data_IF_107547407234
#
_entry.id   IF_107547407234
#
_cell.length_a   1.000
_cell.length_b   1.000
_cell.length_c   1.000
_cell.angle_alpha   90.00
_cell.angle_beta   90.00
_cell.angle_gamma   90.00
#
_symmetry.space_group_name_H-M   'P 1'
#
loop_
_entity.id
_entity.type
_entity.pdbx_description
1 polymer ?
#
# COMPACT_ATOMS: atom_id res chain seq x y z
N UNK A 1 40.95 -28.79 -48.65
CA UNK A 1 40.66 -27.91 -48.42
C UNK A 1 38.95 -28.68 -48.14
N UNK A 2 38.74 -27.12 -46.58
CA UNK A 2 37.94 -27.14 -45.37
C UNK A 2 36.63 -27.02 -45.70
N UNK A 3 35.60 -27.94 -46.07
CA UNK A 3 34.07 -27.37 -46.51
C UNK A 3 33.48 -27.62 -45.32
N UNK A 4 33.32 -25.93 -44.89
CA UNK A 4 32.26 -25.26 -44.19
C UNK A 4 30.57 -25.95 -44.41
N UNK A 5 30.01 -26.67 -43.54
CA UNK A 5 28.83 -27.29 -43.25
C UNK A 5 27.70 -26.15 -43.69
N UNK A 6 26.77 -26.26 -44.60
CA UNK A 6 25.95 -25.78 -45.86
C UNK A 6 24.74 -25.79 -44.60
N UNK A 7 24.06 -24.81 -44.34
CA UNK A 7 23.19 -24.46 -43.25
C UNK A 7 22.31 -25.38 -43.62
N UNK A 8 21.81 -26.03 -42.87
CA UNK A 8 20.57 -27.30 -43.03
C UNK A 8 19.90 -26.83 -43.38
N UNK A 9 19.27 -26.60 -44.67
CA UNK A 9 17.18 -25.99 -45.22
C UNK A 9 16.42 -26.93 -44.25
N UNK A 10 16.00 -26.84 -43.01
CA UNK A 10 15.35 -27.86 -42.30
C UNK A 10 14.07 -27.84 -43.21
N UNK A 11 14.10 -29.16 -42.95
CA UNK A 11 12.89 -30.20 -44.11
C UNK A 11 11.43 -28.89 -43.37
N UNK A 12 10.68 -28.97 -44.00
CA UNK A 12 9.25 -28.00 -43.63
C UNK A 12 8.72 -28.71 -42.93
N UNK A 13 8.86 -30.49 -42.58
CA UNK A 13 8.14 -31.24 -41.20
C UNK A 13 8.93 -30.65 -40.03
N UNK A 14 10.60 -30.04 -40.57
CA UNK A 14 10.97 -29.80 -38.85
C UNK A 14 10.86 -28.38 -38.26
N UNK A 15 10.18 -27.74 -39.51
CA UNK A 15 9.84 -26.04 -39.28
C UNK A 15 8.61 -26.09 -38.57
N UNK A 16 7.78 -26.98 -39.11
CA UNK A 16 6.26 -27.42 -38.64
C UNK A 16 6.10 -27.66 -36.90
N UNK A 17 7.14 -28.88 -36.93
CA UNK A 17 7.37 -29.12 -35.49
C UNK A 17 8.10 -27.36 -34.67
N UNK A 18 8.94 -27.21 -35.21
CA UNK A 18 9.63 -26.13 -34.28
C UNK A 18 8.49 -24.75 -34.17
N UNK A 19 7.69 -24.46 -34.89
CA UNK A 19 6.78 -23.40 -34.92
C UNK A 19 5.57 -24.02 -33.90
N UNK A 20 5.13 -25.25 -33.86
CA UNK A 20 4.28 -25.64 -32.80
C UNK A 20 4.87 -26.01 -31.48
N UNK A 21 6.06 -26.39 -31.46
CA UNK A 21 7.20 -26.01 -29.67
C UNK A 21 6.93 -24.44 -29.82
N UNK A 22 7.31 -23.77 -30.20
CA UNK A 22 7.51 -21.77 -29.94
C UNK A 22 6.04 -21.49 -29.70
N UNK A 23 5.24 -21.93 -30.07
CA UNK A 23 3.85 -21.51 -30.05
C UNK A 23 3.45 -22.13 -28.50
N UNK A 24 3.53 -23.04 -28.76
CA UNK A 24 3.53 -23.66 -27.00
C UNK A 24 3.70 -23.01 -26.42
N UNK A 25 5.25 -22.83 -26.12
CA UNK A 25 5.91 -22.06 -25.02
C UNK A 25 5.91 -20.82 -25.14
N UNK A 26 5.09 -20.05 -26.19
CA UNK A 26 4.51 -18.41 -25.98
C UNK A 26 3.33 -18.73 -25.25
N UNK A 27 2.27 -19.90 -25.35
CA UNK A 27 1.46 -19.81 -24.70
C UNK A 27 1.55 -20.09 -23.32
N UNK A 28 2.55 -20.80 -23.00
CA UNK A 28 3.02 -21.19 -21.31
C UNK A 28 3.11 -20.06 -21.14
N UNK A 29 4.20 -19.05 -21.54
CA UNK A 29 4.89 -17.93 -20.75
C UNK A 29 3.92 -16.41 -20.90
N UNK A 30 2.92 -16.83 -21.65
CA UNK A 30 2.05 -15.26 -21.51
C UNK A 30 0.91 -15.82 -20.40
N UNK A 31 0.94 -17.31 -20.02
CA UNK A 31 -0.36 -17.66 -19.13
C UNK A 31 0.48 -17.49 -17.70
N UNK A 32 1.72 -17.16 -17.51
CA UNK A 32 2.79 -17.42 -16.65
C UNK A 32 2.57 -15.56 -16.10
N UNK A 33 2.94 -14.75 -16.87
CA UNK A 33 2.98 -13.11 -17.23
C UNK A 33 1.30 -12.90 -16.59
N UNK A 34 0.59 -13.13 -17.39
CA UNK A 34 -1.04 -12.99 -16.59
C UNK A 34 -1.45 -13.51 -15.13
N UNK A 35 -1.22 -14.47 -15.09
CA UNK A 35 -1.18 -14.88 -13.46
C UNK A 35 0.80 -14.35 -12.58
N UNK A 36 1.35 -13.67 -12.58
CA UNK A 36 1.87 -12.78 -12.03
C UNK A 36 1.17 -11.23 -11.46
N UNK A 37 0.82 -11.30 -10.27
CA UNK A 37 0.35 -10.44 -10.15
C UNK A 37 0.77 -8.76 -10.20
N UNK A 38 0.08 -7.81 -11.68
CA UNK A 38 0.70 -6.88 -11.74
C UNK A 38 0.58 -5.70 -10.50
N UNK A 39 0.23 -6.23 -9.43
CA UNK A 39 -0.60 -5.77 -8.26
C UNK A 39 0.32 -5.06 -7.08
N UNK A 40 1.66 -5.60 -7.04
CA UNK A 40 2.69 -4.83 -6.01
C UNK A 40 3.06 -3.92 -6.44
N UNK A 41 3.78 -2.84 -7.52
CA UNK A 41 4.66 -1.82 -7.29
C UNK A 41 3.38 -0.68 -7.21
N UNK A 42 2.33 -0.91 -8.31
CA UNK A 42 1.47 0.26 -8.82
C UNK A 42 0.43 0.62 -7.46
N UNK A 43 0.05 -0.96 -6.48
CA UNK A 43 -0.72 -0.61 -6.16
C UNK A 43 0.06 0.34 -4.61
N UNK A 44 1.42 -0.33 -4.14
CA UNK A 44 2.23 0.19 -3.53
C UNK A 44 2.60 1.57 -3.74
N UNK A 45 3.15 2.12 -4.87
CA UNK A 45 3.04 3.46 -5.10
C UNK A 45 1.84 4.63 -5.03
N UNK A 46 0.47 3.67 -5.37
CA UNK A 46 -0.49 4.43 -4.91
C UNK A 46 -1.20 4.33 -3.74
N UNK A 47 -0.42 3.30 -2.27
CA UNK A 47 -0.88 3.87 -1.11
C UNK A 47 0.55 5.05 -0.33
N UNK A 48 1.58 4.95 -1.01
CA UNK A 48 2.58 5.94 -0.51
C UNK A 48 2.27 7.37 -1.26
N UNK A 49 1.55 7.38 -2.32
CA UNK A 49 0.90 8.58 -2.67
C UNK A 49 -0.04 8.94 -2.08
N UNK A 50 -0.94 8.18 -1.51
CA UNK A 50 -2.10 8.38 -0.45
C UNK A 50 -1.61 9.53 0.89
N UNK A 51 -0.75 8.59 1.05
CA UNK A 51 -0.34 8.85 2.25
C UNK A 51 0.66 10.21 2.29
N UNK A 52 1.48 10.59 0.96
CA UNK A 52 2.10 11.52 1.13
C UNK A 52 1.02 12.95 1.04
N UNK A 53 0.09 12.96 0.12
CA UNK A 53 -1.20 14.08 0.09
C UNK A 53 -1.61 14.13 1.04
N UNK A 54 -1.66 13.26 2.01
CA UNK A 54 -1.85 13.75 3.48
C UNK A 54 -1.15 15.24 3.77
N UNK A 55 -1.76 16.34 4.20
CA UNK A 55 -1.83 17.35 4.77
C UNK A 55 -1.29 17.77 5.92
N UNK A 56 -1.67 16.97 6.84
CA UNK A 56 -1.26 16.95 8.18
C UNK A 56 -1.01 15.24 8.84
N UNK A 57 0.07 14.95 9.53
CA UNK A 57 0.95 14.18 10.29
C UNK A 57 -0.56 13.34 10.66
N UNK A 58 -0.12 11.48 10.12
CA UNK A 58 -0.94 10.41 10.65
C UNK A 58 -1.57 10.67 12.25
N UNK A 59 -0.28 11.07 13.40
CA UNK A 59 -0.16 10.90 14.55
C UNK A 59 -1.52 12.40 14.78
N UNK A 60 -1.54 13.80 14.17
CA UNK A 60 -2.53 14.23 14.72
C UNK A 60 -4.03 14.25 14.00
N UNK A 61 -3.87 13.48 13.26
CA UNK A 61 -5.15 13.27 12.35
C UNK A 61 -6.02 12.41 13.36
N UNK A 62 -4.88 11.13 14.24
CA UNK A 62 -5.81 10.55 15.08
C UNK A 62 -5.87 10.88 16.51
N UNK A 63 -5.29 11.84 17.07
CA UNK A 63 -5.58 12.55 17.91
C UNK A 63 -6.61 13.19 17.73
N UNK A 64 -7.06 14.40 16.88
CA UNK A 64 -8.45 14.97 16.50
C UNK A 64 -9.43 13.95 16.60
N UNK A 65 -9.30 12.56 16.00
CA UNK A 65 -10.48 11.27 16.06
C UNK A 65 -10.77 11.41 17.37
N UNK A 66 -9.63 10.86 18.20
CA UNK A 66 -9.77 10.03 20.25
C UNK A 66 -10.16 11.25 20.44
N UNK A 67 -10.01 13.04 20.46
CA UNK A 67 -10.65 14.05 20.94
C UNK A 67 -12.15 14.25 20.54
N UNK A 68 -12.31 14.07 19.48
CA UNK A 68 -14.24 13.91 19.28
C UNK A 68 -14.37 12.41 20.08
N UNK A 69 -13.90 11.45 20.02
CA UNK A 69 -14.46 10.34 20.45
C UNK A 69 -14.79 10.62 22.12
N UNK A 70 -13.71 11.46 22.79
CA UNK A 70 -13.97 11.82 24.19
C UNK A 70 -14.91 13.02 24.05
N UNK A 71 -14.97 13.77 23.35
CA UNK A 71 -16.06 14.93 23.37
C UNK A 71 -17.41 14.27 23.43
N UNK A 72 -17.74 13.28 22.55
CA UNK A 72 -18.88 12.22 21.96
C UNK A 72 -19.61 11.61 23.53
N UNK A 73 -17.91 10.65 24.08
CA UNK A 73 -18.49 10.14 25.21
C UNK A 73 -18.64 10.80 26.58
N UNK A 74 -18.39 12.50 26.41
CA UNK A 74 -18.81 13.26 27.51
C UNK A 74 -20.14 13.91 27.45
N UNK A 75 -21.23 13.23 27.48
CA UNK A 75 -22.51 14.09 27.03
C UNK A 75 -23.04 14.71 28.56
N UNK A 76 -22.11 15.28 29.06
CA UNK A 76 -22.37 16.52 30.26
C UNK A 76 -22.59 18.04 29.24
N UNK A 77 -23.45 18.19 28.90
CA UNK A 77 -24.23 19.42 28.02
C UNK A 77 -23.74 20.51 28.14
N UNK A 78 -21.92 20.95 28.34
CA UNK A 78 -21.53 22.14 29.33
C UNK A 78 -20.69 22.71 28.19
N UNK A 79 -20.65 23.00 27.05
CA UNK A 79 -19.60 23.73 26.24
C UNK A 79 -19.31 22.78 25.25
N UNK A 80 -19.57 22.26 24.50
CA UNK A 80 -19.12 21.85 23.47
C UNK A 80 -18.45 22.92 22.76
N UNK A 81 -16.72 22.75 22.65
CA UNK A 81 -16.29 24.14 22.28
C UNK A 81 -15.90 24.11 20.63
N UNK A 82 -17.09 25.15 20.11
CA UNK A 82 -17.19 25.27 18.70
C UNK A 82 -16.08 24.65 17.70
N UNK A 83 -16.15 23.60 17.17
CA UNK A 83 -15.19 23.20 16.41
C UNK A 83 -14.70 24.26 15.07
N UNK A 84 -13.30 24.38 15.67
CA UNK A 84 -12.48 25.75 14.82
C UNK A 84 -11.97 25.06 13.41
N UNK A 85 -11.81 25.89 12.36
CA UNK A 85 -11.89 24.84 11.24
C UNK A 85 -10.77 24.25 10.88
N UNK A 86 -9.82 24.48 11.50
CA UNK A 86 -8.47 23.38 11.44
C UNK A 86 -8.59 22.60 12.07
N UNK A 87 -9.91 22.09 13.09
CA UNK A 87 -9.85 20.81 13.84
C UNK A 87 -10.65 20.06 12.70
N UNK A 88 -11.82 20.46 12.26
CA UNK A 88 -12.71 20.40 10.54
C UNK A 88 -12.08 19.83 10.02
N UNK A 89 -10.94 20.36 9.24
CA UNK A 89 -10.05 20.37 8.28
C UNK A 89 -9.02 18.58 8.27
N UNK A 90 -8.59 18.77 9.77
CA UNK A 90 -7.98 17.47 10.55
C UNK A 90 -8.68 16.29 10.34
N UNK A 91 -10.45 16.66 10.42
CA UNK A 91 -11.42 15.56 10.76
C UNK A 91 -11.85 14.90 9.30
N UNK A 92 -11.85 15.47 8.17
CA UNK A 92 -11.66 15.53 7.05
C UNK A 92 -10.69 14.33 6.53
N UNK A 93 -9.38 15.20 6.95
CA UNK A 93 -8.11 14.38 7.07
C UNK A 93 -7.94 13.19 7.20
N UNK A 94 -8.92 12.78 8.27
CA UNK A 94 -8.48 12.09 9.12
C UNK A 94 -9.63 10.83 8.45
N UNK A 95 -10.85 11.17 7.85
CA UNK A 95 -12.20 10.11 7.03
C UNK A 95 -11.35 10.03 5.77
N UNK A 96 -10.47 11.08 4.91
CA UNK A 96 -10.05 10.28 3.89
C UNK A 96 -8.41 9.63 4.24
N UNK A 97 -8.08 9.81 4.91
CA UNK A 97 -6.86 8.28 5.74
C UNK A 97 -7.40 7.11 5.59
N UNK A 98 -8.55 7.00 6.41
CA UNK A 98 -9.73 5.76 7.08
C UNK A 98 -9.80 5.15 5.82
N UNK A 99 -10.48 5.79 4.78
CA UNK A 99 -11.17 5.73 3.00
C UNK A 99 -10.36 5.10 2.42
N UNK A 100 -8.77 5.57 2.52
CA UNK A 100 -7.66 5.24 1.26
C UNK A 100 -6.63 3.76 2.18
N UNK A 101 -6.98 3.75 3.64
CA UNK A 101 -6.40 2.97 4.77
C UNK A 101 -7.38 2.04 5.66
N UNK A 102 -7.86 1.46 5.33
CA UNK A 102 -9.10 0.74 6.64
C UNK A 102 -8.80 0.00 7.05
N UNK A 103 -7.24 -0.77 7.32
CA UNK A 103 -6.47 -1.04 8.66
C UNK A 103 -6.09 0.01 9.45
N UNK A 104 -6.04 1.68 9.62
CA UNK A 104 -6.29 2.35 10.52
C UNK A 104 -7.12 2.64 11.33
N UNK A 105 -8.43 1.94 10.35
CA UNK A 105 -9.50 2.26 12.21
C UNK A 105 -9.50 0.97 12.78
N UNK A 106 -8.75 0.13 12.68
CA UNK A 106 -8.91 -1.35 13.80
C UNK A 106 -7.50 -0.75 14.48
N UNK A 107 -6.92 0.08 14.24
CA UNK A 107 -5.66 0.28 14.73
C UNK A 107 -6.26 1.51 15.22
N UNK A 108 -7.11 2.36 15.16
CA UNK A 108 -7.25 3.33 16.45
C UNK A 108 -8.23 3.24 17.34
N UNK A 109 -9.49 1.82 16.88
CA UNK A 109 -10.20 1.61 18.11
C UNK A 109 -9.48 0.27 18.64
N UNK A 110 -10.13 0.51 20.57
CA UNK A 110 -9.29 -0.30 21.27
C UNK A 110 -9.63 -2.11 20.82
N UNK A 111 -8.79 -2.57 19.54
CA UNK A 111 -8.46 -4.15 19.49
C UNK A 111 -7.30 -4.22 19.93
N UNK A 112 -7.02 -5.46 20.65
CA UNK A 112 -5.51 -5.84 21.01
C UNK A 112 -4.68 -6.24 20.11
N UNK A 113 -4.60 -5.49 19.04
CA UNK A 113 -4.04 -4.98 17.57
C UNK A 113 -3.40 -3.68 17.36
N UNK A 114 -3.88 -2.70 18.13
CA UNK A 114 -3.67 -1.49 18.38
C UNK A 114 -2.82 -1.12 19.25
N UNK A 115 -3.04 -1.96 20.38
CA UNK A 115 -1.28 -1.54 21.58
C UNK A 115 -0.39 -2.15 21.60
N UNK A 116 -0.46 -3.51 19.84
CA UNK A 116 0.72 -3.55 19.98
C UNK A 116 1.51 -2.78 19.04
N UNK A 117 0.67 -1.45 17.50
CA UNK A 117 0.89 -0.77 16.62
C UNK A 117 1.35 0.40 17.54
N UNK A 118 0.76 0.59 18.45
CA UNK A 118 0.94 2.22 19.38
C UNK A 118 2.71 1.52 19.91
N UNK A 119 2.86 0.75 20.59
CA UNK A 119 4.14 0.48 20.91
C UNK A 119 5.40 0.63 19.86
N UNK A 120 4.63 0.33 18.86
CA UNK A 120 6.10 -0.09 17.71
C UNK A 120 6.17 1.37 17.29
N UNK A 121 5.14 2.15 16.67
CA UNK A 121 5.40 3.85 16.77
C UNK A 121 5.63 4.88 17.55
N UNK A 122 5.94 4.32 18.96
CA UNK A 122 6.99 4.98 20.40
C UNK A 122 8.18 4.71 20.35
N UNK A 123 8.57 3.25 19.72
CA UNK A 123 9.92 3.32 19.46
C UNK A 123 10.73 3.42 18.27
N UNK A 124 9.86 4.06 17.62
CA UNK A 124 10.48 4.73 16.20
C UNK A 124 10.08 6.16 16.20
N UNK A 125 10.07 6.85 17.55
CA UNK A 125 9.71 8.17 17.73
C UNK A 125 11.09 8.17 19.06
N UNK A 126 11.67 7.18 19.02
CA UNK A 126 13.23 7.69 19.70
C UNK A 126 14.18 8.10 19.35
N UNK A 127 14.60 9.55 19.93
CA UNK A 127 15.69 10.17 18.72
C UNK A 127 17.02 9.31 19.09
N UNK A 128 17.53 9.53 17.83
CA UNK A 128 18.96 8.75 17.50
C UNK A 128 19.66 8.90 18.55
N UNK A 129 20.73 7.73 19.46
CA UNK A 129 21.08 7.98 20.21
C UNK A 129 22.34 9.12 18.98
N UNK A 130 22.93 10.50 19.78
CA UNK A 130 23.77 11.24 19.44
C UNK A 130 25.13 10.57 20.55
N UNK A 131 25.98 10.21 19.13
CA UNK A 131 27.37 9.48 19.60
C UNK A 131 28.13 11.03 19.93
N UNK A 132 28.35 11.34 20.54
CA UNK A 132 29.46 11.55 21.04
C UNK A 132 30.52 11.47 22.03
#
# INVERSE_FOLDING_TARGET
MSHSPSPAIETRGALKRRIATLQQENATLLSKMTKTPTHSYVREGQAIHRLVCLSDPVTNLIVEYDRRIMLVESEDEVNIPESNDDEERAFRSYKKLVRWCPSVKGLVQPSTQGAVLAAACQEVSLPFPSKF
#
